data_IF_583449657199
#
_entry.id   IF_583449657199
#
_cell.length_a   1.000
_cell.length_b   1.000
_cell.length_c   1.000
_cell.angle_alpha   90.00
_cell.angle_beta   90.00
_cell.angle_gamma   90.00
#
_symmetry.space_group_name_H-M   'P 1'
#
loop_
_entity.id
_entity.type
_entity.pdbx_description
1 polymer ?
#
# COMPACT_ATOMS: atom_id res chain seq x y z
N UNK A 1 18.01 -5.79 30.77
CA UNK A 1 16.56 -5.87 29.77
C UNK A 1 16.23 -4.79 29.41
N UNK A 2 16.27 -4.06 27.86
CA UNK A 2 15.75 -2.90 27.58
C UNK A 2 15.16 -3.53 26.08
N UNK A 3 13.78 -3.08 25.94
CA UNK A 3 12.93 -3.41 25.14
C UNK A 3 13.41 -1.94 24.00
N UNK A 4 14.32 -2.03 23.02
CA UNK A 4 14.32 -0.99 22.71
C UNK A 4 12.80 -0.66 21.97
N UNK A 5 12.35 0.58 21.77
CA UNK A 5 10.76 0.80 21.33
C UNK A 5 11.07 0.64 19.86
N UNK A 6 10.11 -0.88 19.11
CA UNK A 6 10.56 -0.77 17.97
C UNK A 6 9.98 0.05 16.60
N UNK A 7 10.78 0.98 16.30
CA UNK A 7 10.25 1.93 15.33
C UNK A 7 10.34 1.04 14.10
N UNK A 8 9.26 1.11 13.64
CA UNK A 8 8.77 0.78 12.28
C UNK A 8 8.17 1.72 11.22
N UNK A 9 9.60 2.25 10.52
CA UNK A 9 9.46 3.41 9.81
C UNK A 9 8.57 3.10 8.13
N UNK A 10 7.88 3.61 7.93
CA UNK A 10 7.32 3.88 6.83
C UNK A 10 7.41 5.32 6.13
N UNK A 11 7.40 5.11 4.78
CA UNK A 11 7.21 6.06 4.41
C UNK A 11 5.95 6.49 4.15
N UNK A 12 5.24 7.68 3.81
CA UNK A 12 4.02 8.04 3.47
C UNK A 12 3.81 9.17 2.64
N UNK A 13 3.39 9.16 1.31
CA UNK A 13 3.18 11.08 0.81
C UNK A 13 1.82 10.79 1.32
N UNK A 14 1.32 12.30 1.71
CA UNK A 14 0.35 12.91 2.12
C UNK A 14 0.49 14.45 1.06
N UNK A 15 -0.62 14.63 0.85
CA UNK A 15 -1.41 16.00 0.74
C UNK A 15 -0.92 16.97 1.53
N UNK A 16 0.04 18.31 0.76
CA UNK A 16 0.01 19.01 2.02
C UNK A 16 -1.53 19.64 1.62
N UNK A 17 -2.16 20.07 2.85
CA UNK A 17 -3.64 21.14 2.53
C UNK A 17 -3.56 22.54 2.28
N UNK A 18 -4.50 23.06 2.02
CA UNK A 18 -4.55 24.27 1.73
C UNK A 18 -3.88 25.87 2.90
N UNK A 19 -4.30 25.08 3.93
CA UNK A 19 -3.33 25.54 5.36
C UNK A 19 -1.78 25.32 5.59
N UNK A 20 -0.86 24.64 4.42
CA UNK A 20 0.43 24.27 4.75
C UNK A 20 0.43 22.97 5.02
N UNK A 21 -0.55 22.36 5.70
CA UNK A 21 -0.15 21.17 7.14
C UNK A 21 -0.91 19.98 6.59
N UNK A 22 0.37 18.92 6.97
CA UNK A 22 -0.54 17.34 6.94
C UNK A 22 -1.07 16.90 8.16
N UNK A 23 -1.94 16.33 8.52
CA UNK A 23 -2.45 15.53 9.37
C UNK A 23 -1.68 14.53 9.87
N UNK A 24 -1.84 14.12 11.29
CA UNK A 24 -1.23 12.44 11.22
C UNK A 24 -2.56 12.47 12.74
N UNK A 25 -3.34 11.18 12.42
CA UNK A 25 -4.34 11.04 13.17
C UNK A 25 -3.53 9.57 14.16
N UNK A 26 -3.66 9.38 15.41
CA UNK A 26 -3.30 8.46 16.19
C UNK A 26 -4.99 7.86 16.95
N UNK A 27 -5.52 6.63 16.35
CA UNK A 27 -6.33 5.93 17.07
C UNK A 27 -6.46 5.42 18.48
N UNK A 28 -5.39 5.12 18.98
CA UNK A 28 -4.94 4.58 20.17
C UNK A 28 -5.11 5.46 21.51
N UNK A 29 -4.94 5.39 22.67
CA UNK A 29 -4.72 6.58 23.44
C UNK A 29 -3.58 7.09 23.58
N UNK A 30 -2.48 6.50 23.23
CA UNK A 30 -1.22 7.40 23.25
C UNK A 30 -0.26 6.81 22.28
N UNK A 31 0.49 6.89 21.07
CA UNK A 31 1.78 6.76 20.70
C UNK A 31 2.88 8.29 20.65
N UNK A 32 4.07 7.53 20.62
CA UNK A 32 5.02 8.61 19.97
C UNK A 32 5.37 8.86 18.26
N UNK A 33 5.30 10.17 17.81
CA UNK A 33 5.19 9.99 16.26
C UNK A 33 6.62 10.96 15.89
N UNK A 34 7.45 10.75 15.08
CA UNK A 34 8.36 11.03 14.62
C UNK A 34 7.97 10.81 12.83
N UNK A 35 8.21 12.42 12.15
CA UNK A 35 8.26 12.48 10.99
C UNK A 35 8.95 13.12 10.54
N UNK A 36 10.00 12.41 9.36
CA UNK A 36 11.19 13.51 8.20
C UNK A 36 10.16 13.51 6.66
N UNK A 37 10.48 14.73 6.39
CA UNK A 37 9.97 14.80 5.08
C UNK A 37 11.21 14.41 4.18
N UNK A 38 11.39 13.50 3.20
CA UNK A 38 12.48 13.10 2.09
C UNK A 38 12.38 13.81 0.81
N UNK A 39 10.93 14.51 0.71
CA UNK A 39 11.19 15.27 -0.74
C UNK A 39 9.37 15.93 -0.94
N UNK A 40 9.07 16.47 -1.95
CA UNK A 40 7.57 16.70 -2.38
C UNK A 40 7.61 16.75 -3.79
N UNK A 41 6.31 16.62 -3.83
CA UNK A 41 5.78 17.02 -5.67
C UNK A 41 5.09 18.00 -6.07
N UNK A 42 5.59 19.04 -7.01
CA UNK A 42 5.31 19.55 -7.48
C UNK A 42 3.76 19.83 -8.16
N UNK A 43 2.62 20.76 -8.40
CA UNK A 43 1.63 20.14 -9.09
C UNK A 43 1.97 20.65 -10.20
N UNK A 44 2.89 20.75 -11.13
CA UNK A 44 3.00 20.28 -12.21
C UNK A 44 3.56 19.08 -12.98
N UNK A 45 2.26 18.39 -12.47
CA UNK A 45 2.07 17.47 -13.87
C UNK A 45 2.31 15.83 -13.44
N UNK A 46 3.00 15.50 -12.50
CA UNK A 46 3.36 13.78 -12.54
C UNK A 46 2.63 12.97 -11.59
N UNK A 47 2.37 13.95 -10.57
CA UNK A 47 1.44 13.31 -9.41
C UNK A 47 -0.14 13.58 -8.93
N UNK A 48 -0.99 13.14 -8.97
CA UNK A 48 -1.76 13.35 -8.76
C UNK A 48 -2.73 12.58 -7.81
N UNK A 49 -2.63 13.32 -6.62
CA UNK A 49 -2.81 13.22 -4.82
C UNK A 49 -4.61 12.59 -5.17
N UNK A 50 -4.93 12.41 -3.78
CA UNK A 50 -5.81 11.76 -3.84
C UNK A 50 -6.68 11.54 -2.18
N UNK A 51 -7.74 11.41 -1.37
CA UNK A 51 -7.98 11.20 -0.53
C UNK A 51 -7.79 10.04 -0.39
N UNK A 52 -7.17 9.62 0.76
CA UNK A 52 -6.86 8.01 0.74
C UNK A 52 -7.70 7.04 0.95
N UNK A 53 -8.09 6.24 0.21
CA UNK A 53 -8.74 5.17 0.24
C UNK A 53 -8.53 3.82 0.13
N UNK A 54 -9.55 2.70 0.71
CA UNK A 54 -8.97 1.87 0.78
C UNK A 54 -9.52 0.81 0.17
N UNK A 55 -8.81 0.68 -0.95
CA UNK A 55 -9.08 -0.52 -2.01
C UNK A 55 -8.55 -2.01 -1.92
N UNK A 56 -7.97 -2.52 -1.13
CA UNK A 56 -7.65 -4.02 -0.75
C UNK A 56 -7.72 -4.01 0.87
N UNK A 57 -8.69 -5.06 1.44
CA UNK A 57 -8.62 -5.31 2.63
C UNK A 57 -8.62 -6.71 3.13
N UNK A 58 -7.85 -7.58 3.08
CA UNK A 58 -8.15 -9.16 3.14
C UNK A 58 -8.52 -9.84 4.41
N UNK A 59 -8.79 -9.01 5.32
CA UNK A 59 -9.37 -9.23 6.60
C UNK A 59 -10.54 -10.08 6.84
N UNK A 60 -10.88 -11.05 7.15
CA UNK A 60 -12.13 -11.28 7.45
C UNK A 60 -13.30 -9.81 8.01
N UNK A 61 -14.19 -10.08 7.65
CA UNK A 61 -15.49 -9.33 8.00
C UNK A 61 -14.92 -7.37 7.37
N UNK A 62 -13.62 -7.14 7.07
CA UNK A 62 -13.71 -5.99 6.78
C UNK A 62 -14.17 -5.59 5.90
N UNK A 63 -14.03 -4.20 5.18
CA UNK A 63 -14.66 -3.41 3.87
C UNK A 63 -13.63 -2.40 3.14
N UNK A 64 -13.88 -2.67 1.79
CA UNK A 64 -13.10 -1.88 1.22
C UNK A 64 -14.07 -0.24 0.64
N UNK A 65 -13.68 0.49 -0.20
CA UNK A 65 -14.55 1.36 -0.66
C UNK A 65 -15.62 1.20 -1.31
N UNK A 66 -15.55 0.35 -2.25
CA UNK A 66 -16.63 -0.36 -3.16
C UNK A 66 -17.10 -2.25 -3.22
N UNK A 67 -16.68 -2.46 -1.56
CA UNK A 67 -16.84 -4.02 -1.52
C UNK A 67 -16.03 -4.88 -2.51
N UNK A 68 -15.09 -4.47 -3.03
CA UNK A 68 -14.64 -5.37 -4.04
C UNK A 68 -12.94 -5.60 -2.98
N UNK A 69 -12.62 -6.86 -3.05
CA UNK A 69 -11.17 -7.22 -2.55
C UNK A 69 -10.98 -7.19 -0.78
N UNK A 70 -12.18 -7.16 -0.43
CA UNK A 70 -12.71 -7.37 0.92
C UNK A 70 -12.73 -8.86 1.50
N UNK A 71 -12.04 -8.76 2.73
CA UNK A 71 -12.24 -9.61 3.51
C UNK A 71 -12.62 -11.08 2.88
N UNK A 72 -11.40 -11.40 2.07
CA UNK A 72 -10.90 -12.41 1.55
C UNK A 72 -10.10 -13.39 1.91
N UNK A 73 -9.60 -13.16 3.42
CA UNK A 73 -8.43 -13.92 4.09
C UNK A 73 -7.51 -13.94 3.81
N UNK A 74 -6.24 -14.60 5.17
CA UNK A 74 -4.91 -14.26 4.56
C UNK A 74 -4.56 -14.35 2.93
N UNK A 75 -3.57 -14.10 2.77
CA UNK A 75 -2.93 -14.55 1.54
C UNK A 75 -2.20 -15.54 1.67
N UNK A 76 -1.89 -16.62 1.39
CA UNK A 76 -0.83 -18.16 1.60
C UNK A 76 0.31 -17.71 0.81
N UNK A 77 1.35 -18.42 1.29
CA UNK A 77 2.60 -18.47 0.70
C UNK A 77 3.09 -18.65 -0.60
N UNK A 78 3.66 -18.33 -1.40
CA UNK A 78 3.67 -19.04 -2.76
C UNK A 78 2.71 -18.18 -3.80
N UNK A 79 2.15 -17.12 -3.10
CA UNK A 79 0.92 -17.15 -4.03
C UNK A 79 0.97 -15.68 -4.25
N UNK A 80 0.03 -15.39 -5.26
CA UNK A 80 -0.03 -13.95 -6.08
C UNK A 80 -1.48 -13.44 -6.13
N UNK A 81 -1.99 -12.36 -5.62
CA UNK A 81 -3.25 -11.65 -5.58
C UNK A 81 -2.94 -10.53 -7.16
N UNK A 82 -3.66 -10.83 -7.93
CA UNK A 82 -4.28 -9.59 -9.16
C UNK A 82 -5.45 -8.56 -8.24
N UNK A 83 -4.89 -7.36 -8.05
CA UNK A 83 -5.64 -6.23 -7.44
C UNK A 83 -5.80 -5.42 -8.99
N UNK A 84 -7.06 -4.79 -9.50
CA UNK A 84 -7.60 -3.71 -9.80
C UNK A 84 -7.52 -2.89 -9.46
N UNK A 85 -7.09 -1.83 -10.07
CA UNK A 85 -6.79 -0.66 -9.45
C UNK A 85 -7.52 0.72 -10.39
N UNK A 86 -7.40 0.73 -11.07
CA UNK A 86 -8.47 1.93 -12.37
C UNK A 86 -9.76 1.87 -11.82
N UNK A 87 -10.29 2.64 -12.22
CA UNK A 87 -11.85 3.01 -11.70
C UNK A 87 -11.80 3.05 -10.32
N UNK A 88 -11.05 2.66 -9.19
CA UNK A 88 -11.00 2.57 -7.85
C UNK A 88 -10.44 3.65 -7.33
N UNK A 89 -10.95 3.85 -6.10
CA UNK A 89 -10.77 4.61 -5.19
C UNK A 89 -10.13 6.43 -5.79
N UNK A 90 -10.54 6.80 -6.35
CA UNK A 90 -10.25 8.35 -7.37
C UNK A 90 -9.10 8.05 -8.36
N UNK A 91 -8.77 6.41 -8.96
CA UNK A 91 -8.04 6.44 -9.95
C UNK A 91 -8.77 6.36 -10.51
N UNK A 92 -8.24 7.18 -12.41
CA UNK A 92 -9.57 6.96 -13.33
C UNK A 92 -9.05 5.73 -14.06
N UNK A 93 -10.21 5.49 -14.74
CA UNK A 93 -10.31 4.06 -15.48
C UNK A 93 -9.51 3.54 -16.70
N UNK A 94 -8.95 4.77 -16.89
CA UNK A 94 -7.84 4.92 -17.84
C UNK A 94 -6.06 5.41 -18.32
N UNK A 95 -5.25 5.77 -18.65
CA UNK A 95 -4.41 6.65 -18.41
C UNK A 95 -3.38 6.97 -17.69
N UNK A 96 -3.87 5.65 -16.48
CA UNK A 96 -2.61 5.66 -15.24
C UNK A 96 -1.70 5.16 -15.59
N UNK A 97 -0.54 5.45 -15.47
CA UNK A 97 0.63 4.15 -15.55
C UNK A 97 1.32 4.02 -14.30
N UNK A 98 1.13 4.49 -12.90
CA UNK A 98 1.33 3.82 -11.87
C UNK A 98 0.63 4.49 -10.64
N UNK A 99 0.53 3.45 -9.74
CA UNK A 99 -0.71 3.57 -8.42
C UNK A 99 0.47 4.41 -7.19
N UNK A 100 0.08 4.73 -6.38
CA UNK A 100 0.73 4.90 -4.93
C UNK A 100 0.18 4.62 -3.88
N UNK A 101 0.48 3.51 -3.01
CA UNK A 101 -0.26 2.78 -2.54
C UNK A 101 0.43 2.82 -0.77
N UNK A 102 -0.47 2.95 0.09
CA UNK A 102 0.17 2.25 1.41
C UNK A 102 -0.20 0.90 1.69
N UNK A 103 1.02 0.02 1.60
CA UNK A 103 0.64 -1.51 1.53
C UNK A 103 0.99 -2.41 2.68
N UNK A 104 -0.12 -2.86 3.46
CA UNK A 104 0.08 -3.03 5.04
C UNK A 104 0.33 -4.40 4.88
N UNK A 105 1.34 -5.28 5.51
CA UNK A 105 1.14 -6.94 6.17
C UNK A 105 0.42 -7.00 7.57
N UNK A 106 -0.95 -7.88 7.61
CA UNK A 106 -1.00 -8.10 9.08
C UNK A 106 -1.25 -9.11 9.41
N UNK A 107 -1.08 -9.92 10.52
CA UNK A 107 -1.13 -11.06 11.19
C UNK A 107 0.11 -11.85 10.19
N UNK A 108 0.81 -11.44 9.52
CA UNK A 108 1.97 -12.34 9.39
C UNK A 108 2.28 -13.73 10.48
N UNK A 109 1.99 -14.67 9.37
CA UNK A 109 2.25 -16.54 10.60
C UNK A 109 3.81 -16.98 10.57
N UNK A 110 4.47 -16.01 9.51
CA UNK A 110 6.17 -16.64 9.51
C UNK A 110 7.20 -15.62 8.81
N UNK A 111 8.32 -15.50 8.53
CA UNK A 111 9.28 -14.58 8.07
C UNK A 111 8.59 -14.73 6.67
N UNK A 112 9.09 -13.02 5.91
CA UNK A 112 8.33 -13.13 5.16
C UNK A 112 8.41 -12.13 3.77
N UNK A 113 8.25 -11.73 2.93
CA UNK A 113 8.10 -10.65 2.04
C UNK A 113 6.57 -10.41 1.37
N UNK A 114 6.37 -9.33 0.82
CA UNK A 114 5.81 -9.01 -0.23
C UNK A 114 6.31 -8.24 -1.46
N UNK A 115 6.21 -8.86 -2.60
CA UNK A 115 6.28 -7.94 -4.08
C UNK A 115 5.25 -7.48 -4.43
N UNK A 116 5.15 -6.33 -4.84
CA UNK A 116 4.32 -5.89 -5.59
C UNK A 116 4.20 -5.01 -7.01
N UNK A 117 3.91 -5.32 -8.18
CA UNK A 117 4.38 -5.11 -9.22
C UNK A 117 3.14 -4.72 -10.56
N UNK A 118 3.98 -4.57 -11.82
CA UNK A 118 2.53 -4.65 -12.71
C UNK A 118 2.36 -6.13 -13.19
N UNK A 119 0.85 -6.44 -13.38
CA UNK A 119 0.33 -7.59 -14.04
C UNK A 119 0.93 -7.83 -15.54
N UNK A 120 1.28 -9.16 -15.60
CA UNK A 120 1.56 -9.45 -17.13
C UNK A 120 2.89 -9.60 -17.45
N UNK A 121 3.60 -8.75 -16.33
CA UNK A 121 5.40 -9.13 -16.14
C UNK A 121 5.69 -9.96 -15.50
N UNK A 122 6.68 -10.69 -15.46
CA UNK A 122 7.48 -11.48 -14.62
C UNK A 122 7.65 -11.37 -13.03
N UNK A 123 7.30 -11.85 -12.33
CA UNK A 123 7.47 -11.43 -10.79
C UNK A 123 8.90 -10.88 -10.66
N UNK A 124 9.32 -9.64 -10.51
CA UNK A 124 10.83 -9.46 -9.93
C UNK A 124 11.39 -10.24 -8.68
N UNK A 125 12.81 -9.86 -8.67
CA UNK A 125 13.53 -11.12 -7.30
C UNK A 125 13.59 -9.47 -5.99
N UNK A 126 13.02 -8.33 -6.48
CA UNK A 126 12.72 -7.78 -5.30
C UNK A 126 11.65 -7.70 -4.12
N UNK A 127 11.99 -7.41 -3.19
CA UNK A 127 10.82 -7.16 -2.34
C UNK A 127 10.33 -5.80 -1.86
N UNK A 128 9.32 -5.51 -1.63
CA UNK A 128 8.47 -4.15 -1.15
C UNK A 128 8.79 -3.80 0.66
N UNK A 129 8.20 -4.87 1.18
CA UNK A 129 7.73 -5.13 2.32
C UNK A 129 8.22 -6.52 3.26
N UNK A 130 9.56 -6.52 3.52
CA UNK A 130 9.63 -7.47 4.78
C UNK A 130 9.12 -7.25 5.98
N UNK A 131 8.84 -8.88 6.64
CA UNK A 131 8.27 -8.85 7.75
C UNK A 131 8.37 -10.39 8.67
N UNK A 132 8.22 -10.08 9.92
CA UNK A 132 7.90 -11.32 10.46
C UNK A 132 6.61 -11.48 11.41
N UNK A 133 6.75 -12.68 11.76
CA UNK A 133 5.16 -13.21 12.26
C UNK A 133 4.60 -12.49 13.96
N UNK A 134 3.72 -12.07 13.91
CA UNK A 134 3.06 -11.01 14.96
C UNK A 134 3.48 -9.62 14.76
N UNK A 135 4.05 -8.84 13.57
CA UNK A 135 3.95 -7.90 13.40
C UNK A 135 3.52 -7.27 11.89
N UNK A 136 2.57 -6.09 12.60
CA UNK A 136 1.48 -5.46 11.02
C UNK A 136 3.04 -4.14 10.94
N UNK A 137 3.05 -4.29 9.94
CA UNK A 137 4.49 -3.71 8.80
C UNK A 137 3.92 -2.83 7.53
N UNK A 138 3.60 -1.83 7.82
CA UNK A 138 3.26 -1.04 6.68
C UNK A 138 4.55 -0.13 5.68
N UNK A 139 4.34 -0.30 4.15
CA UNK A 139 5.15 0.76 3.39
C UNK A 139 4.62 0.72 1.94
N UNK A 140 4.88 2.29 2.16
CA UNK A 140 4.71 2.65 0.78
C UNK A 140 5.38 2.30 -0.51
N UNK A 141 4.16 1.49 -1.24
CA UNK A 141 4.93 1.31 -2.48
C UNK A 141 4.46 2.11 -4.31
N UNK A 142 5.21 2.26 -4.71
CA UNK A 142 5.07 3.09 -6.10
C UNK A 142 5.08 1.49 -7.17
N UNK A 143 3.86 1.31 -7.62
CA UNK A 143 4.10 0.44 -8.21
C UNK A 143 3.23 0.94 -9.71
N UNK A 144 3.84 0.48 -11.07
CA UNK A 144 3.37 0.40 -12.36
C UNK A 144 2.09 -0.48 -12.26
N UNK A 145 1.07 0.14 -13.33
CA UNK A 145 -0.11 -0.61 -13.44
C UNK A 145 0.20 -1.45 -14.67
N UNK A 146 -0.48 -2.83 -14.29
CA UNK A 146 -0.30 -3.60 -16.04
C UNK A 146 -1.19 -4.09 -16.62
N UNK A 147 -1.67 -4.93 -17.45
CA UNK A 147 -2.81 -5.29 -17.93
C UNK A 147 -4.06 -5.31 -17.67
N UNK A 148 -4.72 -4.46 -18.05
CA UNK A 148 -6.38 -4.30 -17.88
C UNK A 148 -6.06 -3.34 -16.39
N UNK A 149 -5.26 -2.64 -16.25
CA UNK A 149 -5.75 -1.69 -14.77
C UNK A 149 -4.84 -2.02 -13.69
N UNK A 150 -4.55 -3.37 -13.67
CA UNK A 150 -3.98 -4.16 -11.96
C UNK A 150 -2.22 -4.66 -11.94
N UNK A 151 -2.69 -4.74 -10.79
CA UNK A 151 -1.24 -5.08 -9.88
C UNK A 151 -1.00 -6.29 -9.62
N UNK A 152 0.35 -6.67 -9.30
CA UNK A 152 0.18 -8.21 -8.64
C UNK A 152 0.81 -8.31 -7.07
N UNK A 153 0.67 -8.71 -6.57
CA UNK A 153 0.70 -8.95 -5.13
C UNK A 153 1.18 -10.11 -4.77
N UNK A 154 2.33 -10.42 -4.33
CA UNK A 154 2.74 -11.83 -3.92
C UNK A 154 3.48 -11.83 -2.73
N UNK A 155 2.74 -13.22 -1.93
CA UNK A 155 3.62 -13.12 -0.59
C UNK A 155 4.38 -14.30 -0.88
N UNK A 156 6.05 -14.50 -0.07
CA UNK A 156 6.74 -15.33 -0.38
C UNK A 156 6.64 -16.60 0.29
N UNK A 157 6.29 -16.41 1.65
CA UNK A 157 5.78 -17.22 3.00
C UNK A 157 4.68 -16.97 3.84
N UNK A 158 4.60 -17.90 4.64
CA UNK A 158 3.48 -18.08 5.66
C UNK A 158 2.23 -17.28 5.22
N UNK A 159 1.14 -17.35 6.06
CA UNK A 159 -0.07 -16.46 5.61
C UNK A 159 -0.03 -15.49 5.96
N UNK A 160 -0.53 -14.66 5.30
CA UNK A 160 -0.28 -13.16 5.70
C UNK A 160 -1.76 -11.79 5.34
N UNK A 161 -2.42 -10.94 6.30
CA UNK A 161 -3.21 -10.24 5.76
C UNK A 161 -2.39 -9.04 4.63
N UNK A 162 -3.25 -8.67 3.84
CA UNK A 162 -2.80 -7.49 2.90
C UNK A 162 -3.89 -6.70 3.05
N UNK A 163 -3.23 -5.19 3.04
CA UNK A 163 -4.28 -4.08 3.12
C UNK A 163 -3.47 -2.98 2.17
N UNK A 164 -4.22 -2.28 1.13
CA UNK A 164 -3.92 -1.86 0.50
C UNK A 164 -4.78 -0.15 0.70
N UNK A 165 -4.03 1.15 0.56
CA UNK A 165 -4.81 2.15 0.66
C UNK A 165 -4.14 3.43 -0.31
N UNK A 166 -4.74 3.33 -1.33
CA UNK A 166 -4.56 4.32 -2.62
C UNK A 166 -4.22 5.74 -2.00
N UNK A 167 -3.25 6.10 -2.30
CA UNK A 167 -3.12 7.99 -1.98
C UNK A 167 -2.43 8.75 -3.21
N UNK A 168 -2.31 8.44 -4.42
CA UNK A 168 -2.03 8.61 -5.30
C UNK A 168 -1.80 8.26 -6.98
N UNK A 169 -1.81 8.85 -7.39
CA UNK A 169 -1.22 7.82 -9.03
C UNK A 169 -0.41 9.02 -9.96
N UNK A 170 -0.11 8.37 -11.08
CA UNK A 170 0.74 9.00 -12.29
C UNK A 170 0.00 8.46 -13.08
N UNK A 171 -0.08 9.39 -14.18
CA UNK A 171 -0.41 9.39 -15.54
C UNK A 171 0.17 8.25 -16.37
N UNK A 172 0.03 7.79 -17.59
CA UNK A 172 0.60 7.21 -18.52
C UNK A 172 1.64 8.34 -19.32
N UNK A 173 3.20 7.76 -19.24
CA UNK A 173 4.11 8.93 -19.69
C UNK A 173 3.37 9.28 -21.30
N UNK A 174 3.61 10.37 -22.10
CA UNK A 174 3.44 10.48 -23.27
C UNK A 174 4.17 9.78 -24.53
#
# INVERSE_FOLDING_TARGET
>A
GLNSPLTIPNLVLAQVGSNGKVSIFNGSTSTDVVADAVGYFSNSEEFRPLIPARILDTRWYQQTIDGQFAGSGPRSGGTTLNMQVWGRGGIPAVGVGAVVLNVTVANPTTNGYLTVWPTGTRLPNSSNINFVPGKTVPNLVIAKVGANGQISIFNSSGATDVIADVVGWFPTAP
#
